data_IF_366492322217
#
_entry.id   IF_366492322217
#
_cell.length_a   1.000
_cell.length_b   1.000
_cell.length_c   1.000
_cell.angle_alpha   90.00
_cell.angle_beta   90.00
_cell.angle_gamma   90.00
#
_symmetry.space_group_name_H-M   'P 1'
#
loop_
_entity.id
_entity.type
_entity.pdbx_description
1 polymer ?
#
# COMPACT_ATOMS: atom_id res chain seq x y z
N UNK A 1 9.47 -10.70 33.77
CA UNK A 1 8.99 -11.14 32.73
C UNK A 1 9.15 -10.85 31.87
N UNK A 2 9.62 -11.84 31.16
CA UNK A 2 10.56 -12.12 29.76
C UNK A 2 10.50 -11.27 29.05
N UNK A 3 11.37 -10.19 28.43
CA UNK A 3 11.56 -9.84 27.18
C UNK A 3 11.32 -10.88 25.98
N UNK A 4 10.62 -10.11 24.63
CA UNK A 4 10.35 -10.69 23.33
C UNK A 4 12.06 -11.22 23.28
N UNK A 5 11.88 -12.64 22.45
CA UNK A 5 12.93 -12.81 21.74
C UNK A 5 13.14 -12.00 20.21
N UNK A 6 14.14 -11.44 20.67
CA UNK A 6 14.84 -10.46 19.13
C UNK A 6 14.92 -11.83 18.09
N UNK A 7 14.16 -11.51 16.90
CA UNK A 7 14.98 -11.48 15.63
C UNK A 7 16.50 -11.37 15.88
N UNK A 8 17.60 -12.32 15.68
CA UNK A 8 18.89 -12.21 15.79
C UNK A 8 19.55 -11.64 14.49
N UNK A 9 19.87 -10.50 15.54
CA UNK A 9 20.71 -9.79 14.13
C UNK A 9 21.97 -10.47 13.53
N UNK A 10 21.41 -11.02 12.44
CA UNK A 10 22.53 -12.13 11.48
C UNK A 10 22.76 -11.00 10.26
N UNK A 11 24.16 -10.49 10.50
CA UNK A 11 25.14 -9.74 9.74
C UNK A 11 24.80 -8.43 8.61
N UNK A 12 25.54 -7.51 9.07
CA UNK A 12 26.31 -6.11 8.91
C UNK A 12 26.84 -6.15 7.63
N UNK A 13 26.86 -6.50 6.37
CA UNK A 13 27.52 -6.18 5.58
C UNK A 13 26.91 -6.86 3.68
N UNK A 14 25.96 -5.92 3.81
CA UNK A 14 25.52 -5.58 2.36
C UNK A 14 24.98 -4.54 2.15
N UNK A 15 25.77 -3.73 1.60
CA UNK A 15 24.37 -2.09 1.37
C UNK A 15 23.49 -2.38 0.72
N UNK A 16 22.34 -2.68 1.20
CA UNK A 16 21.22 -3.15 0.22
C UNK A 16 20.26 -1.17 -0.09
N UNK A 17 20.32 -1.32 -1.09
CA UNK A 17 20.05 0.40 -1.41
C UNK A 17 18.56 0.14 -1.11
N UNK A 18 17.92 0.88 -0.84
CA UNK A 18 16.65 1.02 -0.10
C UNK A 18 15.34 0.41 -1.80
N UNK A 19 14.67 -0.66 -1.33
CA UNK A 19 14.01 -0.87 -2.90
C UNK A 19 13.25 -0.30 -3.17
N UNK A 20 13.54 0.79 -4.44
CA UNK A 20 12.76 1.86 -5.11
C UNK A 20 11.09 1.69 -5.20
N UNK A 21 10.28 2.08 -4.12
CA UNK A 21 8.98 2.54 -4.96
C UNK A 21 8.78 2.62 -6.26
N UNK A 22 8.34 1.56 -7.18
CA UNK A 22 7.71 1.91 -8.20
C UNK A 22 6.21 2.06 -8.74
N UNK A 23 6.23 3.20 -8.59
CA UNK A 23 4.77 3.65 -9.01
C UNK A 23 4.61 4.41 -10.23
N UNK A 24 5.68 3.98 -10.85
CA UNK A 24 5.57 4.38 -12.50
C UNK A 24 4.60 4.06 -13.55
N UNK A 25 3.99 2.78 -13.03
CA UNK A 25 3.08 2.16 -14.12
C UNK A 25 1.73 2.97 -13.76
N UNK A 26 1.42 3.29 -12.20
CA UNK A 26 0.32 4.04 -12.01
C UNK A 26 -0.04 5.30 -12.37
N UNK A 27 1.17 6.13 -13.27
CA UNK A 27 0.97 7.23 -13.49
C UNK A 27 0.18 7.29 -14.69
N UNK A 28 0.26 6.13 -15.36
CA UNK A 28 -0.33 5.89 -16.95
C UNK A 28 -1.85 5.74 -16.51
N UNK A 29 -2.39 4.79 -15.13
CA UNK A 29 -3.45 5.00 -14.81
C UNK A 29 -4.40 5.79 -14.47
N UNK A 30 -4.83 6.71 -15.03
CA UNK A 30 -5.46 8.44 -14.80
C UNK A 30 -6.30 8.39 -15.25
N UNK A 31 -7.50 9.43 -14.62
CA UNK A 31 -8.04 9.76 -15.55
C UNK A 31 -8.00 10.54 -16.94
N UNK A 32 -9.35 11.08 -17.91
CA UNK A 32 -8.91 11.35 -19.20
C UNK A 32 -8.72 13.35 -19.20
N UNK A 33 -8.60 13.76 -18.19
CA UNK A 33 -8.30 14.99 -17.98
C UNK A 33 -7.01 15.09 -17.68
N UNK A 34 -6.45 14.57 -16.41
CA UNK A 34 -4.87 13.73 -16.32
C UNK A 34 -4.49 13.30 -17.20
N UNK A 35 -4.42 12.67 -17.83
CA UNK A 35 -4.30 11.93 -18.96
C UNK A 35 -4.10 12.73 -20.57
N UNK A 36 -4.83 13.58 -20.57
CA UNK A 36 -4.42 14.65 -21.98
C UNK A 36 -3.42 15.81 -21.35
N UNK A 37 -3.51 15.61 -20.36
CA UNK A 37 -2.38 16.83 -19.53
C UNK A 37 -1.19 16.38 -19.62
N UNK A 38 -0.72 14.77 -19.41
CA UNK A 38 0.20 13.69 -19.40
C UNK A 38 0.85 14.15 -21.10
N UNK A 39 -0.17 14.11 -21.86
CA UNK A 39 0.18 13.64 -23.49
C UNK A 39 -0.27 14.80 -24.38
N UNK A 40 0.15 16.44 -23.42
CA UNK A 40 -0.05 17.28 -24.49
C UNK A 40 1.53 17.95 -25.22
N UNK A 41 1.08 18.07 -26.20
CA UNK A 41 2.37 18.56 -27.12
C UNK A 41 3.16 19.78 -26.20
N UNK A 42 4.74 19.55 -26.70
CA UNK A 42 4.88 18.83 -27.24
C UNK A 42 5.57 17.63 -26.40
N UNK A 43 5.25 16.52 -26.55
CA UNK A 43 5.59 15.10 -25.73
C UNK A 43 6.46 14.71 -25.88
N UNK A 44 7.44 14.69 -24.85
CA UNK A 44 8.60 13.56 -24.59
C UNK A 44 8.17 12.89 -23.63
N UNK A 45 8.65 11.23 -24.46
CA UNK A 45 8.45 9.76 -23.15
C UNK A 45 9.51 9.96 -22.06
N UNK A 46 10.80 10.76 -22.39
CA UNK A 46 12.06 10.76 -21.56
C UNK A 46 11.67 12.46 -20.75
N UNK A 47 10.74 13.25 -20.73
CA UNK A 47 9.92 14.09 -19.88
C UNK A 47 9.06 13.38 -19.33
N UNK A 48 8.59 12.23 -18.87
CA UNK A 48 7.91 11.40 -18.05
C UNK A 48 8.55 11.07 -17.18
N UNK A 49 9.14 11.01 -17.41
CA UNK A 49 10.56 10.50 -16.10
C UNK A 49 11.17 11.80 -14.83
N UNK A 50 11.17 13.09 -15.69
CA UNK A 50 11.10 14.63 -15.41
C UNK A 50 10.21 15.13 -14.76
N UNK A 51 9.02 15.01 -15.32
CA UNK A 51 7.60 16.16 -15.30
C UNK A 51 7.14 16.10 -13.75
N UNK A 52 6.94 17.29 -13.47
CA UNK A 52 6.14 16.96 -12.44
C UNK A 52 4.80 16.87 -12.46
N UNK A 53 4.45 15.38 -12.78
CA UNK A 53 3.32 14.90 -12.80
C UNK A 53 2.54 15.47 -11.36
N UNK A 54 1.69 16.47 -11.92
CA UNK A 54 0.39 17.08 -10.77
C UNK A 54 -0.33 15.95 -10.69
N UNK A 55 -0.36 14.88 -9.66
CA UNK A 55 -1.57 14.24 -9.26
C UNK A 55 -2.09 14.09 -8.05
N UNK A 56 -3.55 14.75 -8.51
CA UNK A 56 -4.08 15.59 -7.11
C UNK A 56 -5.45 15.77 -7.87
N UNK A 57 -6.28 16.29 -6.84
CA UNK A 57 -7.68 16.70 -7.30
C UNK A 57 -7.71 18.69 -7.03
N UNK A 58 -8.30 19.15 -7.88
CA UNK A 58 -8.78 20.67 -7.86
C UNK A 58 -9.12 21.11 -6.86
N UNK A 59 -9.81 20.53 -6.51
CA UNK A 59 -11.20 20.86 -5.00
C UNK A 59 -11.11 19.35 -4.22
N UNK A 60 -11.05 19.71 -3.21
CA UNK A 60 -11.27 18.68 -2.33
C UNK A 60 -12.32 17.66 -2.62
N UNK A 61 -11.61 16.52 -2.44
CA UNK A 61 -12.96 15.64 -2.61
C UNK A 61 -12.73 14.38 -1.42
N UNK A 62 -14.45 14.55 -1.26
CA UNK A 62 -14.27 12.70 -0.22
C UNK A 62 -14.12 11.75 -0.89
N UNK A 63 -13.80 10.71 -0.58
CA UNK A 63 -13.08 9.38 -0.35
C UNK A 63 -13.95 8.43 0.44
N UNK A 64 -14.14 7.36 0.36
CA UNK A 64 -14.14 6.46 1.52
C UNK A 64 -12.90 5.58 1.72
N UNK A 65 -11.90 5.19 1.13
CA UNK A 65 -10.55 5.27 1.13
C UNK A 65 -9.35 6.24 0.70
N UNK A 66 -8.30 6.15 1.42
CA UNK A 66 -7.17 6.94 1.26
C UNK A 66 -6.12 6.32 0.69
N UNK A 67 -5.30 6.62 0.07
CA UNK A 67 -4.07 6.49 -0.84
C UNK A 67 -3.13 6.68 -0.56
N UNK A 68 -2.64 7.68 0.19
CA UNK A 68 -1.69 8.35 1.05
C UNK A 68 -1.76 8.39 2.61
N UNK A 69 -1.12 8.85 3.25
CA UNK A 69 -1.51 9.19 4.82
C UNK A 69 -2.03 10.28 4.89
N UNK A 70 -2.98 10.32 5.72
CA UNK A 70 -3.99 11.27 6.40
C UNK A 70 -3.50 12.24 6.99
N UNK A 71 -3.29 13.48 6.91
CA UNK A 71 -2.63 14.56 7.50
C UNK A 71 -3.10 15.19 8.34
N UNK A 72 -4.25 14.42 8.78
CA UNK A 72 -5.06 14.89 9.88
C UNK A 72 -5.87 13.11 10.03
N UNK A 73 -5.57 12.76 11.58
CA UNK A 73 -6.21 11.28 11.83
C UNK A 73 -6.85 12.50 13.47
N UNK A 74 -8.39 12.51 12.92
CA UNK A 74 -8.85 11.84 14.68
C UNK A 74 -8.30 10.78 15.24
N UNK A 75 -7.36 10.89 16.25
CA UNK A 75 -7.27 9.92 16.99
C UNK A 75 -7.64 9.75 18.33
N UNK A 76 -9.06 10.85 18.89
CA UNK A 76 -9.99 10.66 19.76
C UNK A 76 -10.63 8.59 20.10
N UNK A 77 -10.14 8.61 18.92
CA UNK A 77 -11.00 6.75 18.43
C UNK A 77 -10.18 5.87 18.16
N UNK A 78 -10.13 4.53 18.96
CA UNK A 78 -8.71 3.91 18.12
C UNK A 78 -8.46 3.72 16.57
N UNK A 79 -6.90 4.06 16.09
CA UNK A 79 -6.86 3.64 15.14
C UNK A 79 -5.97 2.44 15.16
N UNK A 80 -5.02 1.46 13.59
CA UNK A 80 -4.66 0.33 13.80
C UNK A 80 -3.41 1.17 13.95
N UNK A 81 -2.20 0.30 14.89
CA UNK A 81 -0.77 0.10 14.16
C UNK A 81 -0.36 -0.08 12.40
N UNK A 82 0.79 0.64 12.12
CA UNK A 82 1.33 -0.09 10.97
C UNK A 82 2.29 -0.75 10.96
N UNK A 83 1.60 -2.06 10.02
CA UNK A 83 2.55 -3.48 10.35
C UNK A 83 3.84 -3.09 8.96
N UNK A 84 4.89 -2.53 9.22
CA UNK A 84 5.77 -1.93 8.24
C UNK A 84 6.74 -2.76 7.61
N UNK A 85 6.57 -4.53 8.11
CA UNK A 85 7.42 -5.44 7.63
C UNK A 85 8.79 -4.75 7.51
N UNK A 86 9.57 -4.33 8.26
CA UNK A 86 10.85 -3.25 7.95
C UNK A 86 10.47 -1.99 6.87
N UNK A 87 9.62 -1.54 6.23
CA UNK A 87 9.40 -0.51 5.41
C UNK A 87 8.20 0.71 6.65
N UNK A 88 8.78 1.85 6.21
CA UNK A 88 7.72 2.62 6.18
C UNK A 88 6.41 2.82 5.21
N UNK A 89 5.40 2.12 5.10
CA UNK A 89 4.39 2.00 4.18
C UNK A 89 2.74 2.16 4.31
N UNK A 90 2.37 3.33 3.91
CA UNK A 90 0.72 3.79 4.70
C UNK A 90 -0.25 2.82 4.32
N UNK A 91 -0.07 2.01 3.12
CA UNK A 91 -0.68 1.26 1.95
C UNK A 91 -1.70 -0.04 3.37
N UNK A 92 -0.57 -0.53 4.09
CA UNK A 92 -1.50 -1.44 5.21
C UNK A 92 -2.01 -0.82 6.67
N UNK A 93 -1.58 0.63 6.49
CA UNK A 93 -2.02 1.27 8.03
C UNK A 93 -3.70 1.92 7.23
N UNK A 94 -3.77 2.60 6.33
CA UNK A 94 -5.18 2.89 5.46
C UNK A 94 -5.70 1.67 5.43
N UNK A 95 -5.32 0.23 4.53
CA UNK A 95 -6.45 -0.69 4.44
C UNK A 95 -7.07 -0.93 5.59
N UNK A 96 -6.43 -1.09 6.70
CA UNK A 96 -6.56 -1.84 8.21
C UNK A 96 -7.84 -0.68 8.99
N UNK A 97 -7.43 0.43 8.88
CA UNK A 97 -8.10 1.96 8.83
C UNK A 97 -9.65 1.37 8.68
N UNK A 98 -9.45 1.39 7.41
CA UNK A 98 -10.90 1.79 6.95
C UNK A 98 -11.92 0.60 6.47
N UNK A 99 -10.82 -1.05 7.15
CA UNK A 99 -11.79 -1.62 6.99
C UNK A 99 -12.19 -2.09 9.20
N UNK A 100 -11.57 -1.08 9.82
CA UNK A 100 -11.61 -1.19 11.09
C UNK A 100 -12.90 0.09 11.77
N UNK A 101 -13.05 1.16 10.46
CA UNK A 101 -13.41 2.45 10.62
C UNK A 101 -14.38 2.75 9.29
N UNK A 102 -15.47 1.96 8.80
CA UNK A 102 -15.84 1.69 7.27
C UNK A 102 -16.54 3.64 7.35
N UNK A 103 -17.07 4.19 8.47
CA UNK A 103 -17.76 5.10 7.90
C UNK A 103 -16.89 6.68 8.26
N UNK A 104 -15.46 6.38 8.10
CA UNK A 104 -14.16 7.43 8.00
C UNK A 104 -14.29 7.70 6.87
N UNK A 105 -14.50 9.07 6.65
CA UNK A 105 -14.20 9.86 5.76
C UNK A 105 -12.93 10.11 5.06
N UNK A 106 -12.14 10.17 4.29
CA UNK A 106 -11.10 10.87 3.69
C UNK A 106 -11.27 11.95 3.26
N UNK A 107 -10.47 13.09 3.43
CA UNK A 107 -10.69 14.35 2.36
C UNK A 107 -9.30 13.94 1.43
N UNK A 108 -9.22 13.81 -0.31
CA UNK A 108 -8.52 14.32 -0.88
C UNK A 108 -8.33 15.72 -1.02
N UNK A 109 -6.83 16.72 -0.51
CA UNK A 109 -7.11 17.88 -0.95
C UNK A 109 -6.39 18.05 -1.87
N UNK A 110 -6.43 19.49 -2.41
CA UNK A 110 -5.46 19.54 -3.56
C UNK A 110 -4.08 20.15 -2.89
N UNK A 111 -3.10 18.84 -3.23
CA UNK A 111 -1.71 18.97 -2.22
C UNK A 111 -1.02 19.35 -3.32
N UNK A 112 -0.13 19.95 -3.54
CA UNK A 112 1.37 20.35 -4.23
C UNK A 112 2.41 19.71 -2.84
N UNK A 113 2.44 18.99 -2.44
CA UNK A 113 3.02 18.47 -1.72
C UNK A 113 4.32 17.47 -2.75
N UNK A 114 5.13 18.46 -3.13
CA UNK A 114 6.27 17.93 -3.98
C UNK A 114 6.79 17.07 -2.98
N UNK A 115 7.07 15.94 -3.08
CA UNK A 115 8.10 15.22 -2.34
C UNK A 115 8.93 14.90 -3.25
N UNK A 116 10.03 15.74 -2.69
CA UNK A 116 11.95 15.89 -3.68
C UNK A 116 11.96 14.68 -2.93
N UNK A 117 12.12 13.89 -3.99
CA UNK A 117 13.10 12.38 -3.96
C UNK A 117 14.09 12.50 -3.29
N UNK A 118 14.74 11.88 -2.67
CA UNK A 118 15.51 12.09 -1.33
C UNK A 118 16.84 11.52 -2.45
N UNK A 119 16.35 10.75 -3.37
CA UNK A 119 17.46 9.62 -4.43
C UNK A 119 16.97 10.01 -5.59
N UNK A 120 17.25 10.52 -6.71
CA UNK A 120 17.10 9.90 -8.22
C UNK A 120 16.16 8.89 -8.43
N UNK A 121 15.05 9.17 -9.16
CA UNK A 121 14.41 7.85 -9.58
C UNK A 121 14.24 7.92 -10.85
N UNK A 122 14.66 7.01 -11.66
CA UNK A 122 14.54 6.93 -13.35
C UNK A 122 13.36 5.88 -13.32
N UNK A 123 11.59 6.90 -13.18
CA UNK A 123 10.53 6.35 -13.41
C UNK A 123 10.89 5.73 -14.83
N UNK A 124 10.76 6.36 -15.67
CA UNK A 124 11.05 5.41 -17.28
C UNK A 124 11.37 3.57 -17.38
N UNK A 125 12.70 3.51 -16.31
CA UNK A 125 13.22 2.10 -16.28
C UNK A 125 12.44 1.60 -15.51
N UNK A 126 11.56 1.59 -14.44
CA UNK A 126 10.94 1.38 -13.46
C UNK A 126 9.89 0.72 -14.14
N UNK A 127 8.95 1.80 -15.16
CA UNK A 127 7.76 0.96 -15.24
C UNK A 127 7.68 0.41 -16.67
N UNK A 128 9.17 -0.40 -16.98
CA UNK A 128 9.44 -1.38 -17.97
C UNK A 128 9.62 -2.52 -17.19
N UNK A 129 10.01 -2.56 -15.74
CA UNK A 129 9.51 -3.51 -14.76
C UNK A 129 8.34 -4.41 -14.54
N UNK A 130 8.58 -5.33 -13.29
CA UNK A 130 7.33 -6.36 -13.12
C UNK A 130 6.84 -5.28 -12.32
N UNK A 131 5.17 -5.11 -12.11
CA UNK A 131 4.86 -4.15 -11.08
C UNK A 131 5.30 -4.83 -9.07
N UNK A 132 5.46 -3.41 -8.88
CA UNK A 132 6.50 -3.70 -7.57
C UNK A 132 4.61 -3.75 -6.56
N UNK A 133 4.26 -4.30 -6.06
CA UNK A 133 3.69 -5.42 -5.23
C UNK A 133 4.46 -5.66 -3.69
N UNK A 134 3.64 -5.62 -2.45
CA UNK A 134 4.00 -6.00 -1.41
C UNK A 134 3.70 -6.55 -0.26
N UNK A 135 3.89 -7.79 0.80
CA UNK A 135 3.30 -7.74 1.40
C UNK A 135 1.89 -6.41 2.84
N UNK A 136 2.63 -5.66 2.91
CA UNK A 136 1.45 -4.79 3.07
C UNK A 136 0.23 -4.18 2.49
N UNK A 137 0.67 -4.18 0.76
CA UNK A 137 -0.45 -4.21 -0.21
C UNK A 137 -1.24 -5.11 0.10
N UNK A 138 -0.70 -6.40 0.03
CA UNK A 138 -1.31 -7.72 0.43
C UNK A 138 -2.13 -7.67 1.55
N UNK A 139 -1.79 -7.04 2.22
CA UNK A 139 -2.81 -7.25 3.68
C UNK A 139 -3.92 -6.13 3.66
N UNK A 140 -3.43 -4.95 3.15
CA UNK A 140 -4.38 -3.92 3.59
C UNK A 140 -5.69 -4.65 1.79
N UNK A 141 -5.23 -5.13 0.99
CA UNK A 141 -6.08 -6.09 0.03
C UNK A 141 -7.34 -7.01 1.02
N UNK A 142 -6.62 -7.61 1.83
CA UNK A 142 -7.22 -9.16 2.85
C UNK A 142 -7.75 -7.86 3.60
N UNK A 143 -7.83 -7.20 3.66
CA UNK A 143 -8.67 -5.98 5.15
C UNK A 143 -10.00 -5.80 4.48
N UNK A 144 -9.44 -5.24 3.34
CA UNK A 144 -11.12 -4.84 2.33
C UNK A 144 -11.60 -5.65 2.11
N UNK A 145 -11.47 -7.04 1.77
CA UNK A 145 -12.29 -8.16 1.36
C UNK A 145 -12.61 -8.65 2.97
N UNK A 146 -12.23 -8.52 3.84
CA UNK A 146 -12.78 -9.05 5.16
C UNK A 146 -13.64 -7.98 5.95
N UNK A 147 -13.56 -7.14 5.51
CA UNK A 147 -14.63 -6.06 6.31
C UNK A 147 -15.82 -5.60 5.61
N UNK A 148 -16.64 -6.70 4.75
CA UNK A 148 -17.79 -6.29 4.75
C UNK A 148 -18.65 -7.66 5.49
N UNK A 149 -17.42 -8.48 6.15
CA UNK A 149 -18.09 -9.33 6.74
C UNK A 149 -17.99 -9.39 8.29
N UNK A 150 -17.61 -8.08 8.50
CA UNK A 150 -17.61 -7.52 9.91
C UNK A 150 -18.95 -6.47 10.12
N UNK A 151 -20.25 -7.13 10.84
CA UNK A 151 -21.39 -6.72 11.17
C UNK A 151 -21.04 -5.42 12.53
N UNK A 152 -20.12 -5.57 13.41
CA UNK A 152 -19.98 -4.66 14.52
C UNK A 152 -19.19 -3.28 14.08
N UNK A 153 -19.93 -2.12 14.92
CA UNK A 153 -19.26 -0.93 15.00
C UNK A 153 -17.95 -0.56 15.74
N UNK A 154 -17.37 -1.58 16.81
CA UNK A 154 -16.30 -1.56 17.51
C UNK A 154 -15.04 -1.60 17.04
N UNK A 155 -14.33 -0.40 17.02
CA UNK A 155 -13.25 -0.48 16.43
C UNK A 155 -11.77 -1.80 16.75
N UNK A 156 -11.76 -1.84 17.65
CA UNK A 156 -11.21 -2.72 18.84
C UNK A 156 -11.44 -4.45 18.41
N UNK A 157 -13.04 -4.23 18.58
CA UNK A 157 -13.55 -5.79 18.36
C UNK A 157 -13.18 -5.74 17.01
N UNK A 158 -13.48 -4.94 15.77
CA UNK A 158 -13.26 -5.26 14.33
C UNK A 158 -11.29 -5.69 13.74
N UNK A 159 -10.90 -4.32 14.48
CA UNK A 159 -9.06 -4.85 15.13
C UNK A 159 -9.02 -6.42 14.88
N UNK A 160 -9.34 -6.97 16.14
CA UNK A 160 -9.45 -8.51 16.81
C UNK A 160 -9.63 -9.13 15.28
N UNK A 161 -10.76 -9.04 15.19
CA UNK A 161 -11.58 -10.07 14.26
C UNK A 161 -10.89 -10.34 12.93
N UNK A 162 -9.76 -9.14 11.88
CA UNK A 162 -8.98 -9.16 11.11
C UNK A 162 -7.76 -9.74 11.56
N UNK A 163 -7.35 -9.62 12.67
CA UNK A 163 -6.19 -10.43 13.09
C UNK A 163 -6.19 -12.07 13.38
N UNK A 164 -7.48 -12.26 13.72
CA UNK A 164 -7.83 -13.61 14.01
C UNK A 164 -7.81 -14.36 12.47
N UNK A 165 -8.97 -13.23 11.53
CA UNK A 165 -8.81 -13.97 10.26
C UNK A 165 -7.68 -13.99 9.60
N UNK A 166 -6.53 -13.11 9.93
CA UNK A 166 -4.92 -12.89 9.63
C UNK A 166 -4.30 -13.99 10.03
N UNK A 167 -4.41 -14.62 11.17
CA UNK A 167 -3.62 -15.78 12.00
C UNK A 167 -3.96 -17.19 11.37
N UNK A 168 -5.65 -17.28 11.12
CA UNK A 168 -6.20 -18.27 10.21
C UNK A 168 -5.67 -18.35 8.90
N UNK A 169 -5.75 -17.37 8.32
CA UNK A 169 -4.88 -17.50 6.95
C UNK A 169 -3.40 -18.10 6.35
N UNK A 170 -2.60 -17.19 7.97
CA UNK A 170 -1.49 -18.08 8.31
C UNK A 170 -1.00 -19.54 8.45
N UNK A 171 -2.28 -19.96 9.50
CA UNK A 171 -2.30 -21.40 9.56
C UNK A 171 -2.26 -22.51 8.42
N UNK A 172 -2.49 -22.16 7.39
CA UNK A 172 -2.58 -22.79 6.07
C UNK A 172 -1.30 -23.56 5.67
N UNK A 173 -1.00 -23.95 4.79
CA UNK A 173 0.71 -25.07 4.92
C UNK A 173 1.12 -23.99 3.60
N UNK A 174 2.67 -24.24 3.63
CA UNK A 174 3.84 -23.36 2.53
C UNK A 174 2.80 -22.82 1.29
N UNK A 175 2.00 -24.37 0.76
CA UNK A 175 1.84 -24.23 -1.03
C UNK A 175 0.42 -23.74 -0.54
N UNK A 176 -0.32 -23.66 0.09
CA UNK A 176 -1.75 -23.22 -0.11
C UNK A 176 -1.48 -21.14 0.38
N UNK A 177 0.01 -21.05 1.32
CA UNK A 177 0.26 -19.75 1.15
C UNK A 177 0.67 -19.37 -0.52
N UNK A 178 1.74 -20.00 -0.70
CA UNK A 178 2.30 -19.86 -1.88
C UNK A 178 0.94 -19.25 -2.96
N UNK A 179 0.02 -20.46 -3.06
CA UNK A 179 -1.19 -20.25 -4.11
C UNK A 179 -1.90 -19.06 -3.66
N UNK A 180 -2.62 -18.31 -2.85
CA UNK A 180 -3.03 -17.12 -2.09
C UNK A 180 -2.44 -16.31 -2.54
N UNK A 181 -1.40 -15.70 -1.93
CA UNK A 181 -0.54 -15.24 -2.43
C UNK A 181 0.02 -14.99 -4.32
N UNK A 182 -0.20 -15.88 -4.96
CA UNK A 182 0.20 -15.82 -6.27
C UNK A 182 -1.13 -15.10 -6.61
N UNK A 183 -2.25 -15.90 -5.92
CA UNK A 183 -3.64 -15.85 -6.86
C UNK A 183 -4.21 -14.15 -6.45
N UNK A 184 -3.47 -13.53 -5.53
CA UNK A 184 -3.58 -12.05 -5.09
C UNK A 184 -3.07 -11.01 -5.89
N UNK A 185 -1.57 -11.91 -6.48
CA UNK A 185 -0.61 -10.95 -6.85
C UNK A 185 -1.48 -10.87 -8.32
N UNK A 186 -1.66 -12.21 -9.17
CA UNK A 186 -2.12 -12.48 -10.66
C UNK A 186 -3.46 -11.20 -10.02
N UNK A 187 -4.10 -11.27 -9.62
CA UNK A 187 -5.15 -10.16 -9.32
C UNK A 187 -4.85 -9.07 -9.51
N UNK A 188 -4.67 -8.20 -8.78
CA UNK A 188 -3.43 -7.07 -8.40
C UNK A 188 -3.04 -6.76 -9.93
N UNK A 189 -2.23 -7.37 -10.48
CA UNK A 189 -1.21 -6.90 -12.18
C UNK A 189 -2.48 -7.04 -12.80
N UNK A 190 -3.38 -8.10 -13.12
CA UNK A 190 -4.59 -7.66 -14.07
C UNK A 190 -4.97 -6.90 -13.97
N UNK A 191 -5.68 -6.53 -12.82
CA UNK A 191 -6.58 -5.02 -13.08
C UNK A 191 -5.43 -3.90 -13.10
N UNK A 192 -4.10 -4.24 -12.75
CA UNK A 192 -3.04 -2.82 -13.84
C UNK A 192 -3.40 -2.86 -14.94
N UNK A 193 -3.52 -3.63 -15.52
CA UNK A 193 -3.30 -3.87 -17.16
C UNK A 193 -4.59 -3.76 -17.69
N UNK A 194 -5.86 -4.34 -17.44
CA UNK A 194 -7.29 -3.31 -17.63
C UNK A 194 -7.49 -2.16 -17.50
N UNK A 195 -6.81 -1.43 -16.36
CA UNK A 195 -6.53 -0.22 -16.29
C UNK A 195 -5.63 0.44 -17.38
N UNK A 196 -4.27 -0.34 -17.63
CA UNK A 196 -3.71 0.23 -18.83
C UNK A 196 -4.34 0.64 -19.96
N UNK A 197 -4.92 -1.00 -20.62
CA UNK A 197 -5.67 -0.88 -21.46
C UNK A 197 -7.13 0.26 -22.00
N UNK A 198 -7.39 0.66 -20.41
CA UNK A 198 -8.33 1.36 -20.73
C UNK A 198 -7.58 2.92 -20.73
N UNK A 199 -6.49 3.49 -20.28
CA UNK A 199 -5.81 4.59 -20.74
C UNK A 199 -5.57 5.15 -22.02
N UNK A 200 -5.36 3.44 -23.27
CA UNK A 200 -4.66 3.53 -24.49
C UNK A 200 -6.36 3.63 -25.01
N UNK A 201 -7.20 3.23 -24.65
CA UNK A 201 -8.67 3.91 -25.06
C UNK A 201 -9.08 4.67 -25.17
N UNK A 202 -8.72 5.72 -23.51
CA UNK A 202 -9.17 7.59 -22.87
C UNK A 202 -8.40 8.33 -24.07
N UNK A 203 -7.21 7.79 -24.54
CA UNK A 203 -5.95 8.48 -25.10
C UNK A 203 -6.13 8.50 -26.82
N UNK A 204 -7.14 7.68 -27.57
CA UNK A 204 -7.44 7.85 -28.63
C UNK A 204 -6.89 7.88 -29.78
N UNK A 205 -6.89 8.28 -30.82
CA UNK A 205 -6.27 8.51 -32.39
C UNK A 205 -4.94 9.45 -31.58
N UNK A 206 -5.24 9.96 -31.51
CA UNK A 206 -4.16 11.06 -30.75
C UNK A 206 -3.00 10.88 -30.25
N UNK A 207 -2.63 9.80 -29.44
CA UNK A 207 -1.81 9.28 -28.63
C UNK A 207 -0.47 9.41 -29.17
N UNK A 208 0.36 10.18 -28.47
CA UNK A 208 1.85 10.14 -29.37
C UNK A 208 2.51 8.72 -29.71
N UNK A 209 3.00 8.40 -30.70
CA UNK A 209 2.91 6.65 -30.96
C UNK A 209 4.17 6.19 -30.14
N UNK A 210 4.97 7.28 -29.37
CA UNK A 210 5.88 6.34 -28.21
C UNK A 210 5.59 6.14 -26.68
N UNK A 211 4.47 7.35 -26.63
CA UNK A 211 3.52 6.55 -25.67
C UNK A 211 3.00 5.07 -25.83
N UNK A 212 2.48 4.95 -26.59
CA UNK A 212 1.67 3.69 -26.93
C UNK A 212 2.65 2.50 -27.07
N UNK A 213 3.70 3.02 -27.43
CA UNK A 213 4.85 1.58 -27.38
C UNK A 213 5.50 1.13 -25.84
N UNK A 214 5.63 2.34 -25.31
CA UNK A 214 5.99 2.23 -23.87
C UNK A 214 5.10 1.13 -22.89
N UNK A 215 3.10 1.57 -23.39
CA UNK A 215 2.61 1.18 -22.74
C UNK A 215 2.16 -0.26 -22.50
N UNK A 216 2.74 -0.53 -24.46
CA UNK A 216 2.39 -1.98 -25.07
C UNK A 216 3.48 -2.50 -23.69
N UNK A 217 4.83 -2.24 -24.17
CA UNK A 217 5.94 -2.88 -23.52
C UNK A 217 5.75 -3.35 -21.94
N UNK A 218 5.27 -1.83 -21.33
CA UNK A 218 4.73 -2.35 -19.65
C UNK A 218 3.70 -3.47 -19.75
N UNK A 219 2.94 -3.81 -20.63
CA UNK A 219 1.57 -4.64 -20.89
C UNK A 219 2.62 -5.88 -20.61
N UNK A 220 3.04 -6.05 -21.92
CA UNK A 220 3.82 -7.51 -22.21
C UNK A 220 4.73 -8.10 -20.91
N UNK A 221 5.41 -7.02 -20.11
CA UNK A 221 6.78 -7.42 -18.57
C UNK A 221 5.62 -7.91 -17.87
N UNK A 222 4.65 -6.91 -17.65
CA UNK A 222 3.51 -7.65 -16.50
C UNK A 222 2.63 -8.59 -17.27
N UNK A 223 2.43 -8.93 -18.39
CA UNK A 223 1.62 -10.14 -17.97
C UNK A 223 2.38 -11.24 -18.37
N UNK A 224 3.82 -11.30 -18.94
CA UNK A 224 4.75 -12.31 -18.37
C UNK A 224 4.36 -12.87 -17.29
N UNK A 225 4.43 -11.93 -16.49
CA UNK A 225 4.53 -12.13 -14.54
C UNK A 225 3.36 -13.06 -14.14
N UNK A 226 2.41 -12.84 -15.18
CA UNK A 226 1.45 -13.72 -14.99
C UNK A 226 0.98 -15.34 -14.88
N UNK A 227 2.11 -15.50 -15.80
CA UNK A 227 1.96 -16.43 -15.79
C UNK A 227 3.19 -17.43 -15.11
N UNK A 228 3.73 -17.12 -14.04
CA UNK A 228 4.85 -17.75 -12.69
C UNK A 228 4.33 -17.78 -11.90
N UNK A 229 4.97 -18.41 -10.63
CA UNK A 229 4.59 -18.07 -9.32
C UNK A 229 5.12 -17.07 -8.29
N UNK A 230 4.59 -16.50 -7.72
CA UNK A 230 4.56 -14.78 -7.08
C UNK A 230 6.12 -15.52 -5.99
N UNK A 231 7.31 -14.27 -6.33
CA UNK A 231 8.49 -14.48 -6.27
C UNK A 231 8.66 -14.91 -4.62
N UNK A 232 9.60 -15.70 -4.09
CA UNK A 232 10.05 -16.04 -2.71
C UNK A 232 9.77 -14.80 -1.82
N UNK A 233 10.46 -13.57 -1.73
CA UNK A 233 10.47 -12.37 -1.54
C UNK A 233 9.35 -11.88 -0.95
N UNK A 234 8.49 -11.55 -2.28
CA UNK A 234 6.59 -10.95 -1.92
C UNK A 234 6.06 -12.13 -0.65
N UNK A 235 6.36 -13.70 -1.01
CA UNK A 235 5.75 -14.33 -0.17
C UNK A 235 5.85 -14.52 1.35
N UNK A 236 7.37 -14.41 1.57
CA UNK A 236 8.15 -14.10 3.08
C UNK A 236 7.51 -12.88 3.12
N UNK A 237 7.13 -11.80 2.50
CA UNK A 237 7.32 -10.15 3.09
C UNK A 237 5.83 -10.57 3.51
N UNK A 238 4.92 -11.50 2.66
CA UNK A 238 3.34 -11.00 3.17
C UNK A 238 3.47 -12.15 4.02
N UNK A 239 4.00 -13.02 4.09
CA UNK A 239 3.82 -14.26 6.04
C UNK A 239 4.23 -13.01 6.83
N UNK A 240 5.15 -11.98 6.90
CA UNK A 240 5.54 -11.49 7.98
C UNK A 240 4.73 -10.40 8.26
N UNK A 241 3.97 -9.60 7.20
CA UNK A 241 3.07 -8.36 7.46
C UNK A 241 1.87 -8.95 8.39
N UNK A 242 1.58 -10.17 8.05
CA UNK A 242 0.01 -11.03 8.33
C UNK A 242 0.49 -11.38 10.29
N UNK A 243 1.63 -11.89 10.04
CA UNK A 243 2.23 -12.00 11.78
C UNK A 243 2.52 -10.80 12.59
N UNK A 244 2.72 -9.96 12.01
CA UNK A 244 2.63 -8.73 12.68
C UNK A 244 1.02 -8.40 12.81
N UNK A 245 0.18 -8.16 11.95
CA UNK A 245 -0.84 -7.84 12.60
C UNK A 245 -1.57 -8.91 13.52
N UNK A 246 -1.27 -10.46 13.21
CA UNK A 246 -1.90 -10.95 14.04
C UNK A 246 -1.23 -11.10 15.96
N UNK A 247 -0.30 -10.87 15.71
CA UNK A 247 0.54 -10.76 17.02
C UNK A 247 0.55 -9.54 17.83
N UNK A 248 0.55 -8.27 17.18
CA UNK A 248 0.31 -7.28 17.82
C UNK A 248 -1.17 -6.76 18.18
N UNK A 249 -2.47 -7.43 17.16
CA UNK A 249 -3.69 -6.98 17.39
C UNK A 249 -4.32 -6.92 18.85
N UNK A 250 -3.69 -8.27 19.38
CA UNK A 250 -4.65 -7.88 20.95
C UNK A 250 -3.52 -6.66 21.88
N UNK A 251 -2.32 -7.06 21.90
CA UNK A 251 -1.85 -6.01 22.78
C UNK A 251 -2.29 -3.91 22.60
N UNK A 252 -2.30 -4.21 21.34
CA UNK A 252 -2.73 -2.53 20.60
C UNK A 252 -4.39 -2.21 21.18
N UNK A 253 -5.30 -3.63 21.02
CA UNK A 253 -6.32 -2.54 21.72
C UNK A 253 -6.31 -3.05 23.49
N UNK A 254 -5.56 -3.39 23.65
CA UNK A 254 -5.33 -3.39 25.31
C UNK A 254 -4.91 -2.14 25.53
N UNK A 255 -3.89 -1.76 25.12
CA UNK A 255 -3.15 -0.20 25.14
C UNK A 255 -3.71 0.78 25.08
N UNK A 256 -4.69 0.60 24.05
CA UNK A 256 -5.66 1.73 23.34
C UNK A 256 -7.10 1.65 24.62
N UNK A 257 -7.24 0.49 25.20
CA UNK A 257 -8.23 1.02 26.27
C UNK A 257 -7.76 1.06 27.66
N UNK A 258 -6.35 0.99 28.13
CA UNK A 258 -5.51 1.46 28.90
C UNK A 258 -5.43 3.28 29.17
N UNK A 259 -5.47 3.84 27.67
CA UNK A 259 -5.28 5.22 27.39
C UNK A 259 -6.41 6.22 27.08
N UNK A 260 -7.69 5.08 26.95
CA UNK A 260 -8.95 5.86 26.77
C UNK A 260 -9.62 5.93 28.82
N UNK A 261 -8.98 5.05 29.51
CA UNK A 261 -9.61 4.63 30.57
C UNK A 261 -8.93 5.88 31.57
N UNK A 262 -8.00 6.77 31.01
CA UNK A 262 -7.02 7.83 31.76
C UNK A 262 -5.78 7.42 32.34
N UNK A 263 -5.12 6.27 31.88
CA UNK A 263 -4.18 5.57 32.03
C UNK A 263 -2.30 6.69 31.35
N UNK A 264 -3.07 7.40 30.73
CA UNK A 264 -1.72 8.42 29.85
C UNK A 264 -0.42 8.60 30.52
N UNK A 265 -0.86 8.95 32.34
CA UNK A 265 0.21 9.19 33.23
C UNK A 265 1.43 7.86 32.98
N UNK A 266 0.60 6.26 33.21
CA UNK A 266 1.20 5.57 32.88
C UNK A 266 2.11 5.05 31.86
N UNK A 267 1.45 5.67 30.72
CA UNK A 267 1.92 5.72 29.24
C UNK A 267 3.30 6.60 29.03
N UNK A 268 3.08 7.76 29.69
CA UNK A 268 3.98 8.55 29.39
C UNK A 268 5.26 8.29 30.38
N UNK A 269 5.16 7.36 31.68
CA UNK A 269 6.35 6.49 31.83
C UNK A 269 6.62 5.50 31.11
N UNK A 270 5.88 4.72 30.95
CA UNK A 270 6.04 3.74 29.94
C UNK A 270 7.19 3.54 28.44
N UNK A 271 6.62 5.20 27.76
CA UNK A 271 7.74 5.33 26.46
C UNK A 271 8.14 6.22 27.06
N UNK A 272 9.13 6.71 27.86
CA UNK A 272 9.98 7.13 27.80
C UNK A 272 9.90 8.58 27.91
N UNK A 273 8.85 9.27 27.41
CA UNK A 273 8.50 10.52 26.68
C UNK A 273 8.76 11.75 27.63
N UNK A 274 10.00 12.42 27.34
CA UNK A 274 9.95 13.73 28.08
C UNK A 274 9.69 14.83 27.49
N UNK A 275 8.64 15.79 28.62
CA UNK A 275 8.55 17.17 28.12
C UNK A 275 8.93 17.93 28.08
#
# INVERSE_FOLDING_TARGET
MECWPTCRRGDRRHSRRPRVVNSALYLNITDSHSLRDLLREPFELAGAGRALVWQGVTVPRLTSNAAYTPFLIDNRELVPFAPTAGRADDTAFLGVLSAIAPDSSFAMLPMLIGHAPVDHRDRLDAMFRELLIDGNTFLSGFAHQVSPQLRGRDRGARLRAIAALAANALACNEADWQADVTAWRNRVVASALEALAQSLKLAGTSAPAEWCQAINRADAVNRAALSTAAPAALVAGSRCAFEQLSNAAEAWTGWWAEAASGGSALWRDRLQVRV
#
